data_IF_935373013806
#
_entry.id   IF_935373013806
#
_cell.length_a   1.000
_cell.length_b   1.000
_cell.length_c   1.000
_cell.angle_alpha   90.00
_cell.angle_beta   90.00
_cell.angle_gamma   90.00
#
_symmetry.space_group_name_H-M   'P 1'
#
loop_
_entity.id
_entity.type
_entity.pdbx_description
1 polymer ?
#
# COMPACT_ATOMS: atom_id res chain seq x y z
N UNK A 1 3.60 5.82 -3.65
CA UNK A 1 3.22 5.09 -4.56
C UNK A 1 1.78 5.85 -5.49
N UNK A 2 2.12 6.04 -6.71
CA UNK A 2 1.13 5.94 -7.94
C UNK A 2 0.29 4.91 -7.93
N UNK A 3 -1.20 4.96 -6.97
CA UNK A 3 -1.98 3.89 -6.60
C UNK A 3 -2.48 4.50 -8.43
N UNK A 4 -2.71 3.04 -9.44
CA UNK A 4 -2.37 2.92 -10.58
C UNK A 4 -4.37 2.75 -10.87
N UNK A 5 -4.99 3.29 -11.70
CA UNK A 5 -6.48 3.60 -11.91
C UNK A 5 -6.55 2.66 -12.10
N UNK A 6 -7.81 1.60 -11.73
CA UNK A 6 -8.01 0.50 -12.06
C UNK A 6 -8.66 0.31 -13.58
N UNK A 7 -8.62 -0.30 -14.44
CA UNK A 7 -9.10 -0.70 -15.86
C UNK A 7 -10.03 -1.20 -16.56
N UNK A 8 -11.10 -1.35 -16.67
CA UNK A 8 -12.24 -2.23 -16.82
C UNK A 8 -11.89 -2.30 -18.67
N UNK A 9 -11.67 -2.79 -19.39
CA UNK A 9 -11.87 -2.91 -20.88
C UNK A 9 -13.52 -3.30 -21.28
N UNK A 10 -14.01 -2.54 -22.26
CA UNK A 10 -15.23 -2.93 -22.90
C UNK A 10 -14.62 -3.05 -24.56
N UNK A 11 -14.93 -4.65 -24.94
CA UNK A 11 -14.43 -4.94 -26.22
C UNK A 11 -15.55 -5.76 -26.87
N UNK A 12 -15.57 -5.38 -28.56
CA UNK A 12 -16.22 -5.94 -29.09
C UNK A 12 -15.72 -7.32 -29.75
N UNK A 13 -15.08 -7.98 -29.43
CA UNK A 13 -13.76 -9.60 -29.83
C UNK A 13 -14.44 -10.79 -28.76
N UNK A 14 -15.32 -11.36 -29.62
CA UNK A 14 -15.50 -12.88 -28.92
C UNK A 14 -14.24 -13.92 -28.87
N UNK A 15 -13.42 -13.06 -28.83
CA UNK A 15 -11.84 -14.33 -29.06
C UNK A 15 -11.55 -14.17 -27.28
N UNK A 16 -11.76 -15.34 -27.31
CA UNK A 16 -11.07 -15.84 -25.19
C UNK A 16 -9.52 -15.44 -25.64
N UNK A 17 -8.17 -15.36 -26.39
CA UNK A 17 -6.88 -15.18 -26.19
C UNK A 17 -7.08 -13.45 -25.91
N UNK A 18 -7.79 -12.67 -26.58
CA UNK A 18 -8.13 -11.05 -26.44
C UNK A 18 -8.34 -10.99 -24.67
N UNK A 19 -9.36 -11.55 -24.27
CA UNK A 19 -9.56 -11.34 -23.10
C UNK A 19 -8.18 -11.92 -22.15
N UNK A 20 -7.97 -12.69 -22.16
CA UNK A 20 -6.60 -13.44 -21.62
C UNK A 20 -5.75 -12.10 -21.64
N UNK A 21 -5.46 -11.81 -22.52
CA UNK A 21 -4.20 -10.30 -22.78
C UNK A 21 -4.34 -9.39 -22.36
N UNK A 22 -6.04 -9.13 -22.14
CA UNK A 22 -6.35 -7.96 -21.74
C UNK A 22 -6.22 -7.89 -20.22
N UNK A 23 -6.47 -9.01 -19.44
CA UNK A 23 -6.44 -9.70 -17.96
C UNK A 23 -4.40 -9.97 -18.14
N UNK A 24 -3.77 -9.92 -18.96
CA UNK A 24 -2.43 -10.21 -18.71
C UNK A 24 -1.67 -9.03 -18.30
N UNK A 25 -2.06 -7.68 -19.44
CA UNK A 25 -2.13 -6.56 -19.54
C UNK A 25 -2.07 -5.61 -17.86
N UNK A 26 -2.75 -6.17 -17.44
CA UNK A 26 -3.46 -5.60 -15.87
C UNK A 26 -4.79 -4.66 -15.76
N UNK A 27 -5.64 -5.20 -17.11
CA UNK A 27 -6.59 -5.03 -16.63
C UNK A 27 -7.60 -5.45 -15.35
N UNK A 28 -8.49 -4.70 -14.78
CA UNK A 28 -8.93 -5.75 -13.43
C UNK A 28 -10.46 -6.49 -13.76
N UNK A 29 -11.04 -6.29 -15.18
CA UNK A 29 -11.86 -6.89 -16.00
C UNK A 29 -11.96 -6.72 -16.89
N UNK A 30 -13.00 -7.13 -17.85
CA UNK A 30 -13.49 -6.76 -19.30
C UNK A 30 -15.14 -7.01 -19.66
N UNK A 31 -15.41 -6.37 -20.13
CA UNK A 31 -16.82 -6.46 -20.57
C UNK A 31 -17.38 -6.75 -22.37
N UNK A 32 -18.26 -7.32 -22.65
CA UNK A 32 -18.36 -8.03 -23.72
C UNK A 32 -19.07 -7.03 -24.09
N UNK A 33 -19.53 -6.14 -25.26
CA UNK A 33 -20.86 -5.65 -26.27
C UNK A 33 -21.47 -6.73 -27.29
N UNK A 34 -23.11 -6.82 -27.13
CA UNK A 34 -23.08 -5.70 -26.53
C UNK A 34 -23.46 -5.98 -24.71
N UNK A 35 -23.77 -5.02 -24.17
CA UNK A 35 -23.27 -4.90 -22.50
C UNK A 35 -24.75 -4.93 -21.75
N UNK A 36 -24.70 -5.22 -20.29
CA UNK A 36 -26.07 -4.91 -19.59
C UNK A 36 -25.11 -3.81 -18.73
N UNK A 37 -26.33 -2.85 -19.24
CA UNK A 37 -25.27 -1.36 -18.13
C UNK A 37 -25.78 -1.77 -16.42
N UNK A 38 -27.06 -2.87 -15.80
CA UNK A 38 -26.72 -3.18 -14.28
C UNK A 38 -25.53 -3.86 -14.06
N UNK A 39 -24.88 -4.63 -15.06
CA UNK A 39 -23.87 -5.77 -14.70
C UNK A 39 -22.61 -4.74 -15.05
N UNK A 40 -22.51 -4.11 -15.84
CA UNK A 40 -21.41 -2.93 -16.03
C UNK A 40 -21.67 -2.15 -14.51
N UNK A 41 -22.40 -1.67 -14.25
CA UNK A 41 -22.30 -0.83 -13.10
C UNK A 41 -22.01 -1.67 -11.53
N UNK A 42 -22.46 -2.71 -11.34
CA UNK A 42 -22.10 -3.82 -10.38
C UNK A 42 -20.53 -4.14 -10.66
N UNK A 43 -19.64 -4.56 -11.60
CA UNK A 43 -18.48 -4.50 -12.00
C UNK A 43 -17.87 -3.21 -11.24
N UNK A 44 -18.19 -2.19 -11.79
CA UNK A 44 -17.82 -0.81 -11.37
C UNK A 44 -17.15 -0.59 -10.18
N UNK A 45 -18.79 -0.83 -9.33
CA UNK A 45 -18.51 -0.98 -8.13
C UNK A 45 -18.32 -1.63 -6.95
N UNK A 46 -18.18 -3.11 -7.52
CA UNK A 46 -17.32 -4.33 -7.12
C UNK A 46 -15.83 -3.81 -7.08
N UNK A 47 -15.05 -3.12 -8.08
CA UNK A 47 -13.77 -2.67 -8.49
C UNK A 47 -13.77 -1.42 -7.43
N UNK A 48 -14.52 -0.48 -7.37
CA UNK A 48 -14.66 0.29 -6.17
C UNK A 48 -14.40 -0.10 -4.82
N UNK A 49 -15.20 -0.63 -4.37
CA UNK A 49 -15.03 -1.45 -2.95
C UNK A 49 -13.79 -1.68 -2.51
N UNK A 50 -13.25 -2.92 -3.31
CA UNK A 50 -12.04 -3.50 -3.26
C UNK A 50 -11.07 -2.35 -3.03
N UNK A 51 -11.51 -1.30 -4.11
CA UNK A 51 -10.14 -0.60 -3.92
C UNK A 51 -10.26 0.04 -2.50
N UNK A 52 -11.15 0.68 -2.18
CA UNK A 52 -11.60 1.21 -0.72
C UNK A 52 -10.82 0.29 0.26
N UNK A 53 -11.39 -0.90 0.21
CA UNK A 53 -10.89 -1.98 1.07
C UNK A 53 -9.59 -2.31 1.23
N UNK A 54 -9.09 -1.96 0.35
CA UNK A 54 -7.24 -1.81 -0.07
C UNK A 54 -7.15 -0.58 0.65
N UNK A 55 -7.23 0.45 0.54
CA UNK A 55 -6.67 1.85 1.29
C UNK A 55 -7.03 1.36 2.59
N UNK A 56 -8.03 1.11 3.07
CA UNK A 56 -8.35 1.45 4.66
C UNK A 56 -7.55 0.00 5.14
N UNK A 57 -7.22 -0.91 4.63
CA UNK A 57 -5.83 -1.81 5.03
C UNK A 57 -4.87 -0.99 5.23
N UNK A 58 -4.57 -0.49 3.88
CA UNK A 58 -3.08 -0.07 3.89
C UNK A 58 -2.98 1.40 4.84
N UNK A 59 -3.84 2.22 5.67
CA UNK A 59 -3.93 3.41 6.33
C UNK A 59 -3.77 2.38 7.59
N UNK A 60 -4.35 1.16 7.88
CA UNK A 60 -4.25 0.75 9.41
C UNK A 60 -2.64 -0.25 9.32
N UNK A 61 -2.09 0.05 8.28
CA UNK A 61 -0.48 -1.05 8.13
C UNK A 61 0.57 0.13 8.11
N UNK A 62 0.52 1.24 7.42
CA UNK A 62 1.51 2.20 7.33
C UNK A 62 1.48 3.81 7.58
N UNK A 63 2.30 3.96 8.44
CA UNK A 63 2.00 5.87 8.41
C UNK A 63 1.79 6.27 7.26
N UNK A 64 0.86 7.56 6.83
CA UNK A 64 0.80 8.15 5.54
C UNK A 64 1.98 9.29 5.82
N UNK A 65 2.67 9.55 6.94
CA UNK A 65 3.56 10.50 6.45
C UNK A 65 5.06 9.46 6.34
N UNK A 66 5.36 8.49 6.84
CA UNK A 66 7.03 7.96 7.01
C UNK A 66 6.86 7.06 6.01
N UNK A 67 5.64 6.43 5.79
CA UNK A 67 5.31 5.16 4.85
C UNK A 67 6.02 3.97 5.54
N UNK A 68 6.15 4.16 6.99
CA UNK A 68 6.53 2.74 8.00
C UNK A 68 5.60 2.16 8.20
N UNK A 69 5.98 0.86 8.79
CA UNK A 69 4.44 0.06 9.59
C UNK A 69 4.27 1.06 10.70
N UNK A 70 3.00 1.66 11.10
CA UNK A 70 2.21 1.86 12.16
C UNK A 70 2.44 0.65 13.66
N UNK A 71 2.94 1.02 14.98
CA UNK A 71 3.43 0.49 15.58
C UNK A 71 2.52 -0.59 16.17
N UNK A 72 0.83 -0.41 15.78
CA UNK A 72 0.64 -2.00 15.47
C UNK A 72 0.87 -2.78 14.66
N UNK A 73 0.90 -2.51 13.29
CA UNK A 73 1.60 -3.21 12.47
C UNK A 73 2.81 -4.11 12.51
N UNK A 74 3.70 -2.78 12.82
CA UNK A 74 5.34 -3.25 13.21
C UNK A 74 5.00 -4.57 14.38
N UNK A 75 4.27 -4.82 15.63
CA UNK A 75 4.46 -5.40 16.68
C UNK A 75 3.55 -6.63 16.08
N UNK A 76 2.49 -6.40 14.59
CA UNK A 76 1.72 -7.84 14.49
C UNK A 76 3.10 -8.62 13.26
N UNK A 77 3.56 -8.11 12.51
CA UNK A 77 4.53 -8.51 11.83
C UNK A 77 5.92 -9.27 12.23
N UNK A 78 6.31 -8.29 13.33
CA UNK A 78 7.91 -8.68 14.27
C UNK A 78 7.27 -9.84 14.77
N UNK A 79 6.26 -10.49 15.61
CA UNK A 79 5.51 -11.70 16.36
C UNK A 79 5.30 -12.75 15.26
N UNK A 80 4.74 -12.57 13.75
CA UNK A 80 4.60 -13.35 12.55
C UNK A 80 5.84 -13.96 12.54
N UNK A 81 6.84 -12.93 11.90
CA UNK A 81 8.30 -13.45 11.87
C UNK A 81 9.29 -14.25 12.85
N UNK A 82 8.72 -13.78 14.25
CA UNK A 82 9.75 -14.85 14.90
C UNK A 82 9.14 -15.87 15.57
N UNK A 83 7.75 -16.13 15.20
CA UNK A 83 6.78 -17.45 15.05
C UNK A 83 7.24 -18.55 14.15
N UNK A 84 7.46 -17.96 12.57
CA UNK A 84 7.51 -18.95 11.62
C UNK A 84 9.45 -18.87 12.01
N UNK A 85 9.72 -18.11 12.22
CA UNK A 85 11.81 -18.14 11.90
C UNK A 85 12.41 -18.22 13.77
N UNK A 86 12.03 -19.88 13.98
CA UNK A 86 12.31 -19.86 15.84
C UNK A 86 14.15 -20.20 15.86
N UNK A 87 14.55 -20.27 14.72
CA UNK A 87 16.04 -20.57 14.41
C UNK A 87 16.97 -19.55 13.89
N UNK A 88 16.28 -17.97 14.29
CA UNK A 88 16.98 -16.45 13.68
C UNK A 88 16.91 -15.85 15.06
N UNK A 89 17.99 -15.81 15.36
CA UNK A 89 18.11 -14.28 16.24
C UNK A 89 17.85 -12.77 15.69
N UNK A 90 16.70 -12.28 16.49
CA UNK A 90 16.24 -11.21 16.12
C UNK A 90 16.58 -9.86 17.20
N UNK A 91 16.84 -9.11 16.51
CA UNK A 91 17.73 -7.58 17.07
C UNK A 91 16.43 -6.86 17.31
N UNK A 92 16.12 -6.07 18.31
CA UNK A 92 15.39 -4.76 18.23
C UNK A 92 15.76 -3.31 18.86
N UNK A 93 15.68 -2.59 18.08
CA UNK A 93 16.81 -1.45 17.97
C UNK A 93 15.35 -0.15 18.33
N UNK A 94 15.51 0.43 19.44
CA UNK A 94 14.56 1.98 19.28
C UNK A 94 15.30 2.94 19.54
N UNK A 95 14.73 3.92 18.70
CA UNK A 95 15.32 5.15 18.11
C UNK A 95 14.57 6.20 18.32
N UNK A 96 15.23 7.35 19.46
CA UNK A 96 13.93 8.96 19.77
C UNK A 96 15.01 9.77 19.30
N UNK A 97 14.19 10.69 18.88
CA UNK A 97 14.54 12.26 18.16
C UNK A 97 14.48 13.34 19.61
N UNK A 98 15.88 13.16 19.50
CA UNK A 98 16.11 14.44 20.69
C UNK A 98 15.35 15.98 20.62
N UNK A 99 15.00 16.45 21.57
CA UNK A 99 14.18 17.57 21.61
C UNK A 99 13.21 17.81 19.91
N UNK A 100 13.05 17.21 19.50
CA UNK A 100 11.87 16.93 18.43
C UNK A 100 10.80 18.15 18.86
N UNK A 101 9.84 17.77 19.79
CA UNK A 101 9.41 19.52 20.15
C UNK A 101 9.87 20.51 20.22
N UNK A 102 11.05 21.01 20.32
CA UNK A 102 12.08 21.91 20.03
C UNK A 102 11.64 22.44 18.05
N UNK A 103 12.14 21.35 17.37
CA UNK A 103 12.46 21.52 16.31
C UNK A 103 11.02 22.02 15.53
N UNK A 104 9.94 21.65 15.83
CA UNK A 104 8.69 21.79 15.64
C UNK A 104 8.19 23.36 16.16
N UNK A 105 8.38 23.54 17.43
CA UNK A 105 8.18 25.14 17.90
C UNK A 105 9.32 26.33 17.27
N UNK A 106 10.49 25.91 16.42
CA UNK A 106 11.59 26.76 16.42
C UNK A 106 11.29 26.71 15.04
N UNK A 107 11.16 26.01 14.18
CA UNK A 107 11.24 25.84 12.44
C UNK A 107 9.68 25.22 12.15
N UNK A 108 9.14 25.32 12.89
CA UNK A 108 7.59 24.60 12.06
C UNK A 108 7.70 23.12 11.86
N UNK A 109 6.00 22.48 12.27
CA UNK A 109 5.49 21.57 11.94
C UNK A 109 5.92 20.75 10.77
N UNK A 110 5.87 21.74 9.50
CA UNK A 110 6.07 21.39 8.17
C UNK A 110 7.39 20.86 8.10
N UNK A 111 8.81 21.48 9.02
CA UNK A 111 10.44 20.89 8.86
C UNK A 111 10.34 19.67 10.10
N UNK A 112 9.56 19.58 10.61
CA UNK A 112 8.93 18.29 11.64
C UNK A 112 9.09 16.93 10.83
N UNK A 113 7.84 17.40 9.97
CA UNK A 113 7.31 16.47 9.06
C UNK A 113 8.23 15.85 7.80
N UNK A 114 9.19 16.53 7.88
CA UNK A 114 10.40 16.65 6.83
C UNK A 114 11.71 15.58 7.35
N UNK A 115 12.20 15.89 8.69
CA UNK A 115 12.83 15.76 9.34
C UNK A 115 12.23 13.87 9.20
N UNK A 116 10.94 14.07 10.08
CA UNK A 116 10.67 12.37 10.12
C UNK A 116 10.28 11.60 8.88
N UNK A 117 9.86 12.24 7.58
CA UNK A 117 9.85 11.41 6.38
C UNK A 117 11.42 11.10 5.80
N UNK A 118 12.44 12.09 6.24
CA UNK A 118 13.80 11.67 5.40
C UNK A 118 13.98 10.36 6.68
N UNK A 119 13.88 10.55 7.95
CA UNK A 119 14.25 9.60 8.71
C UNK A 119 13.12 7.80 8.19
N UNK A 120 12.02 8.16 8.01
CA UNK A 120 11.41 6.66 7.14
C UNK A 120 11.86 6.68 6.07
N UNK A 121 12.57 7.25 5.17
CA UNK A 121 13.39 6.89 4.10
C UNK A 121 14.72 6.20 4.10
N UNK A 122 15.53 6.92 5.38
CA UNK A 122 16.46 6.22 5.46
C UNK A 122 16.39 4.79 5.59
N UNK A 123 15.25 4.73 6.80
CA UNK A 123 15.03 3.38 7.38
C UNK A 123 15.01 2.04 6.66
N UNK A 124 14.11 2.66 5.64
CA UNK A 124 13.35 1.82 4.50
C UNK A 124 14.74 1.10 3.69
N UNK A 125 15.68 2.09 3.21
CA UNK A 125 16.25 2.33 1.95
C UNK A 125 17.66 1.17 2.45
N UNK A 126 18.20 1.18 4.24
CA UNK A 126 19.00 0.85 4.55
C UNK A 126 19.06 -0.17 5.68
N UNK A 127 18.15 -0.69 6.16
CA UNK A 127 17.33 -1.90 6.04
C UNK A 127 17.02 -2.54 5.12
N UNK A 128 18.26 -3.39 4.71
CA UNK A 128 17.66 -4.38 3.79
C UNK A 128 17.76 -6.24 4.29
N UNK A 129 16.79 -6.38 4.10
CA UNK A 129 16.49 -8.35 4.61
C UNK A 129 17.87 -8.81 3.75
N UNK A 130 19.07 -9.21 4.25
CA UNK A 130 19.87 -10.15 4.01
C UNK A 130 19.25 -11.26 4.04
#
# INVERSE_FOLDING_TARGET
MLTSVPVIIITGSNRLEDEVRCLELGAVDFVRKPYNVRILKSKINNVIKLRESVMVLSALEYDDLTGLYTRQAFFHHAKTLMRFNTNQDFHVVVADIKNFKWINGTYGEKTGDQVLTYLGDTYRNQVRYG
#
